data_IF_965768356251
#
_entry.id   IF_965768356251
#
_cell.length_a   1.000
_cell.length_b   1.000
_cell.length_c   1.000
_cell.angle_alpha   90.00
_cell.angle_beta   90.00
_cell.angle_gamma   90.00
#
_symmetry.space_group_name_H-M   'P 1'
#
loop_
_entity.id
_entity.type
_entity.pdbx_description
1 polymer ?
#
# COMPACT_ATOMS: atom_id res chain seq x y z
N UNK A 1 -9.64 22.81 -17.36
CA UNK A 1 -8.87 22.28 -18.43
C UNK A 1 -8.79 20.60 -17.90
N UNK A 2 -9.04 19.45 -19.38
CA UNK A 2 -9.68 18.32 -18.45
C UNK A 2 -8.06 17.24 -18.46
N UNK A 3 -7.36 16.78 -17.73
CA UNK A 3 -6.41 15.63 -18.30
C UNK A 3 -6.57 14.59 -17.92
N UNK A 4 -6.78 13.49 -18.60
CA UNK A 4 -6.71 12.15 -19.03
C UNK A 4 -4.93 11.84 -18.56
N UNK A 5 -5.42 10.99 -17.21
CA UNK A 5 -3.78 10.01 -16.70
C UNK A 5 -4.53 8.56 -16.60
N UNK A 6 -3.55 8.10 -17.29
CA UNK A 6 -3.79 6.58 -17.16
C UNK A 6 -3.70 6.01 -16.17
N UNK A 7 -3.95 5.01 -15.46
CA UNK A 7 -3.41 4.24 -14.02
C UNK A 7 -4.60 3.59 -13.16
N UNK A 8 -4.55 3.24 -12.58
CA UNK A 8 -5.73 2.49 -12.11
C UNK A 8 -6.32 2.73 -10.69
N UNK A 9 -7.14 2.78 -10.49
CA UNK A 9 -7.83 3.07 -9.32
C UNK A 9 -8.05 2.05 -8.35
N UNK A 10 -7.79 2.25 -7.20
CA UNK A 10 -7.35 1.04 -6.03
C UNK A 10 -8.61 1.99 -4.79
N UNK A 11 -9.76 1.22 -4.86
CA UNK A 11 -10.10 1.06 -3.53
C UNK A 11 -9.57 -0.07 -2.50
N UNK A 12 -9.94 0.96 -1.39
CA UNK A 12 -9.11 0.09 0.18
C UNK A 12 -9.86 1.13 1.16
N UNK A 13 -10.05 0.66 2.40
CA UNK A 13 -10.35 1.01 3.79
C UNK A 13 -8.71 2.09 4.06
N UNK A 14 -9.87 3.00 4.82
CA UNK A 14 -8.89 4.46 5.06
C UNK A 14 -7.59 3.69 6.07
N UNK A 15 -7.89 2.76 7.12
CA UNK A 15 -6.56 2.08 7.11
C UNK A 15 -5.52 1.62 6.38
N UNK A 16 -5.98 1.45 5.55
CA UNK A 16 -5.13 0.27 4.39
C UNK A 16 -4.32 1.59 3.38
N UNK A 17 -5.52 2.87 3.19
CA UNK A 17 -4.98 3.56 2.51
C UNK A 17 -3.43 4.74 3.44
N UNK A 18 -3.82 4.86 4.51
CA UNK A 18 -2.78 5.24 5.15
C UNK A 18 -1.34 4.63 5.27
N UNK A 19 -1.20 3.17 5.22
CA UNK A 19 -0.24 2.01 4.94
C UNK A 19 0.47 2.37 3.24
N UNK A 20 -0.30 2.74 2.64
CA UNK A 20 0.05 2.83 1.08
C UNK A 20 0.76 4.21 1.00
N UNK A 21 -0.27 4.99 1.79
CA UNK A 21 0.88 6.42 1.83
C UNK A 21 2.13 6.34 2.30
N UNK A 22 2.08 5.90 3.37
CA UNK A 22 3.38 5.52 4.21
C UNK A 22 4.36 5.06 3.25
N UNK A 23 3.88 3.91 2.49
CA UNK A 23 4.85 3.09 1.28
C UNK A 23 4.99 4.18 0.38
N UNK A 24 4.44 5.18 -0.44
CA UNK A 24 4.91 5.89 -1.14
C UNK A 24 5.80 7.03 -0.51
N UNK A 25 5.57 7.30 0.74
CA UNK A 25 6.33 8.29 1.28
C UNK A 25 8.04 8.15 1.22
N UNK A 26 8.34 6.81 1.11
CA UNK A 26 9.61 6.33 0.99
C UNK A 26 10.46 6.81 -0.11
N UNK A 27 11.82 6.84 0.02
CA UNK A 27 12.40 8.18 -1.09
C UNK A 27 12.55 7.09 -2.44
N UNK A 28 12.62 7.60 -3.12
CA UNK A 28 12.68 6.74 -4.97
C UNK A 28 13.42 5.72 -5.04
N UNK A 29 14.85 5.82 -4.67
CA UNK A 29 15.36 5.10 -4.20
C UNK A 29 15.37 3.31 -3.18
N UNK A 30 14.63 3.70 -2.12
CA UNK A 30 14.03 2.75 -1.33
C UNK A 30 13.12 1.82 -2.48
N UNK A 31 13.60 0.35 -2.99
CA UNK A 31 12.88 -0.68 -3.62
C UNK A 31 12.66 -1.48 -2.49
N UNK A 32 11.10 -2.05 -2.29
CA UNK A 32 10.59 -2.48 -1.07
C UNK A 32 11.85 -4.14 -1.64
N UNK A 33 11.41 -5.34 -1.08
CA UNK A 33 11.92 -6.15 -1.20
C UNK A 33 10.90 -6.94 -2.31
N UNK A 34 9.84 -6.54 -2.18
CA UNK A 34 8.92 -6.93 -3.82
C UNK A 34 9.22 -6.33 -4.85
N UNK A 35 9.93 -5.57 -5.26
CA UNK A 35 10.08 -4.68 -6.14
C UNK A 35 9.29 -3.14 -6.03
N UNK A 36 8.51 -3.12 -5.09
CA UNK A 36 7.86 -1.61 -5.28
C UNK A 36 8.45 -0.42 -5.36
N UNK A 37 8.74 0.31 -6.29
CA UNK A 37 9.40 1.59 -6.48
C UNK A 37 8.29 2.94 -6.05
N UNK A 38 8.36 3.86 -4.99
CA UNK A 38 8.06 5.19 -4.53
C UNK A 38 8.34 6.24 -6.00
N UNK A 39 7.84 7.18 -5.87
CA UNK A 39 6.40 7.53 -5.58
C UNK A 39 5.63 6.73 -6.57
N UNK A 40 4.80 6.22 -6.30
CA UNK A 40 3.79 5.40 -7.08
C UNK A 40 2.25 5.77 -7.34
N UNK A 41 2.01 6.62 -6.31
CA UNK A 41 0.72 7.37 -6.09
C UNK A 41 0.73 8.16 -6.93
N UNK A 42 -0.33 8.47 -8.42
CA UNK A 42 -0.75 9.71 -9.37
C UNK A 42 -1.36 10.93 -8.58
N UNK A 43 -2.23 10.30 -7.70
CA UNK A 43 -3.35 11.05 -7.11
C UNK A 43 -4.37 10.95 -6.29
N UNK A 44 -4.47 11.28 -5.01
CA UNK A 44 -5.45 11.23 -3.75
C UNK A 44 -6.73 11.28 -4.58
N UNK A 45 -7.63 11.00 -4.20
CA UNK A 45 -9.33 11.37 -4.87
C UNK A 45 -9.81 11.37 -3.76
N UNK A 46 -9.96 10.11 -2.53
CA UNK A 46 -10.79 10.67 -1.56
C UNK A 46 -10.28 9.57 -0.13
N UNK A 47 -10.87 9.13 0.91
CA UNK A 47 -10.43 8.56 1.83
C UNK A 47 -10.38 7.20 1.44
N UNK A 48 -10.93 6.82 0.49
CA UNK A 48 -11.03 5.11 0.26
C UNK A 48 -10.45 5.23 -1.37
N UNK A 49 -10.50 6.08 -1.97
CA UNK A 49 -9.99 5.77 -3.39
C UNK A 49 -8.66 6.44 -3.66
N UNK A 50 -7.38 5.61 -4.22
CA UNK A 50 -6.58 5.90 -4.55
C UNK A 50 -6.31 6.00 -6.67
N UNK A 51 -5.71 6.91 -7.21
CA UNK A 51 -5.20 6.45 -8.19
C UNK A 51 -3.38 6.41 -8.16
N UNK A 52 -3.21 5.03 -8.89
CA UNK A 52 -1.58 4.77 -8.90
C UNK A 52 -1.38 4.04 -10.52
N UNK A 53 0.16 4.07 -10.55
CA UNK A 53 0.36 3.28 -11.54
C UNK A 53 0.37 1.63 -11.58
N UNK A 54 0.29 1.07 -13.15
CA UNK A 54 -0.37 0.11 -13.42
C UNK A 54 1.02 -0.97 -12.60
N UNK A 55 2.27 -0.42 -13.04
CA UNK A 55 3.34 -1.25 -12.71
C UNK A 55 3.42 -1.82 -11.42
N UNK A 56 2.93 -1.14 -10.60
CA UNK A 56 3.27 -1.44 -8.73
C UNK A 56 1.92 -2.46 -8.23
N UNK A 57 1.23 -2.31 -9.24
CA UNK A 57 -0.21 -3.16 -8.81
C UNK A 57 0.48 -4.82 -7.65
N UNK A 58 1.06 -5.37 -8.86
CA UNK A 58 1.55 -7.00 -8.38
C UNK A 58 2.85 -6.30 -6.91
N UNK A 59 3.61 -5.82 -7.16
CA UNK A 59 4.45 -5.42 -5.89
C UNK A 59 3.58 -4.83 -4.49
N UNK A 60 2.61 -4.32 -4.89
CA UNK A 60 2.03 -3.10 -4.00
C UNK A 60 0.72 -3.86 -3.37
N UNK A 61 0.38 -5.37 -3.97
CA UNK A 61 -0.38 -6.37 -3.35
C UNK A 61 0.41 -7.78 -2.63
N UNK A 62 1.56 -8.03 -3.05
CA UNK A 62 2.33 -8.75 -1.78
C UNK A 62 2.98 -7.86 -0.78
N UNK A 63 2.68 -6.28 -0.60
CA UNK A 63 3.47 -5.96 0.27
C UNK A 63 2.64 -5.63 1.36
N UNK A 64 1.39 -5.71 0.67
CA UNK A 64 -0.06 -5.65 1.81
C UNK A 64 -0.38 -7.14 2.46
N UNK A 65 -0.12 -7.42 1.56
CA UNK A 65 -0.20 -9.41 2.22
C UNK A 65 1.25 -9.77 2.99
N UNK A 66 2.04 -8.93 2.96
CA UNK A 66 3.02 -9.32 3.97
C UNK A 66 3.15 -8.80 5.06
N UNK A 67 2.29 -7.11 5.32
CA UNK A 67 2.22 -6.16 6.37
C UNK A 67 0.87 -7.06 7.04
N UNK A 68 -0.19 -7.43 6.44
CA UNK A 68 -1.46 -7.51 6.78
C UNK A 68 -0.91 -9.25 8.00
N UNK A 69 -0.10 -9.95 7.15
CA UNK A 69 -0.04 -11.38 7.76
C UNK A 69 1.09 -11.72 8.81
N UNK A 70 1.84 -10.56 9.03
CA UNK A 70 2.65 -9.99 10.23
C UNK A 70 1.95 -9.88 11.49
N UNK A 71 1.08 -8.24 10.99
CA UNK A 71 0.41 -8.21 12.42
C UNK A 71 -0.74 -9.46 12.68
N UNK A 72 -1.50 -10.37 12.25
CA UNK A 72 -1.94 -11.26 12.35
C UNK A 72 -0.90 -12.28 13.64
N UNK A 73 0.19 -12.55 12.89
CA UNK A 73 1.02 -13.40 13.49
C UNK A 73 1.56 -12.55 15.21
N UNK A 74 2.20 -11.25 15.40
CA UNK A 74 1.81 -10.58 16.71
C UNK A 74 0.75 -11.06 17.03
N UNK A 75 -0.42 -10.57 16.94
CA UNK A 75 -1.70 -10.69 17.81
C UNK A 75 -1.70 -12.38 18.16
N UNK A 76 -1.56 -13.16 17.42
CA UNK A 76 -2.13 -14.73 17.76
C UNK A 76 -0.90 -14.83 18.86
N UNK A 77 0.26 -14.79 19.00
CA UNK A 77 1.77 -14.81 19.32
C UNK A 77 1.64 -13.93 21.00
N UNK A 78 1.20 -13.20 20.71
CA UNK A 78 0.39 -11.92 22.13
C UNK A 78 -0.54 -12.68 22.96
N UNK A 79 -1.72 -13.00 22.26
CA UNK A 79 -2.56 -13.94 22.46
C UNK A 79 -2.54 -14.92 23.81
N UNK A 80 -0.85 -15.88 22.88
CA UNK A 80 -1.02 -17.66 23.83
C UNK A 80 0.19 -16.79 24.96
N UNK A 81 0.70 -15.93 24.82
CA UNK A 81 1.79 -15.73 25.74
C UNK A 81 0.83 -15.18 26.91
N UNK A 82 -0.48 -14.45 27.03
CA UNK A 82 -1.07 -13.63 27.76
C UNK A 82 -1.89 -14.44 28.50
N UNK A 83 -1.81 -15.75 28.26
CA UNK A 83 -3.17 -16.82 28.95
C UNK A 83 -2.48 -18.29 29.41
#
# INVERSE_FOLDING_TARGET
MVRAVKGVLLTCDPAVKQLILSLNDKPANSISTNGLVPPFIVQDLDDTHLLVTQDCIGPLRAEIETEVRIVWLYTSTTYTLYG
#
